data_IF_437645970457
#
_entry.id   IF_437645970457
#
_cell.length_a   1.000
_cell.length_b   1.000
_cell.length_c   1.000
_cell.angle_alpha   90.00
_cell.angle_beta   90.00
_cell.angle_gamma   90.00
#
_symmetry.space_group_name_H-M   'P 1'
#
loop_
_entity.id
_entity.type
_entity.pdbx_description
1 polymer ?
#
# COMPACT_ATOMS: atom_id res chain seq x y z
N UNK A 1 -18.59 -9.40 -23.67
CA UNK A 1 -18.96 -9.15 -22.11
C UNK A 1 -18.24 -10.02 -21.47
N UNK A 2 -16.86 -9.24 -21.23
CA UNK A 2 -15.91 -9.59 -20.37
C UNK A 2 -15.88 -9.74 -19.05
N UNK A 3 -16.84 -10.24 -18.22
CA UNK A 3 -16.59 -10.11 -16.41
C UNK A 3 -15.96 -11.30 -15.90
N UNK A 4 -14.56 -10.92 -15.62
CA UNK A 4 -13.38 -11.61 -15.39
C UNK A 4 -12.85 -11.03 -14.15
N UNK A 5 -13.15 -10.48 -13.45
CA UNK A 5 -12.57 -10.01 -11.90
C UNK A 5 -12.71 -10.60 -11.17
N UNK A 6 -13.76 -12.04 -10.67
CA UNK A 6 -14.45 -12.47 -9.70
C UNK A 6 -14.21 -13.94 -9.84
N UNK A 7 -13.06 -14.33 -10.65
CA UNK A 7 -12.88 -16.12 -10.97
C UNK A 7 -11.26 -16.42 -10.06
N UNK A 8 -11.28 -17.75 -9.37
CA UNK A 8 -9.89 -18.31 -9.08
C UNK A 8 -9.28 -18.18 -9.95
N UNK A 9 -7.87 -18.09 -9.84
CA UNK A 9 -6.98 -18.20 -11.00
C UNK A 9 -6.51 -19.33 -11.33
N UNK A 10 -7.09 -20.49 -10.15
CA UNK A 10 -6.50 -21.91 -10.15
C UNK A 10 -7.64 -22.74 -10.58
N UNK A 11 -8.80 -22.27 -10.72
CA UNK A 11 -10.39 -23.17 -10.28
C UNK A 11 -10.89 -22.59 -11.17
N UNK A 12 -11.18 -21.10 -11.76
CA UNK A 12 -12.49 -20.83 -12.20
C UNK A 12 -14.09 -20.18 -11.70
N UNK A 13 -13.83 -20.58 -10.04
CA UNK A 13 -14.79 -20.57 -9.74
C UNK A 13 -15.13 -19.25 -8.41
N UNK A 14 -16.32 -18.22 -8.26
CA UNK A 14 -16.42 -17.21 -7.71
C UNK A 14 -15.47 -17.24 -6.59
N UNK A 15 -15.07 -16.22 -6.19
CA UNK A 15 -14.38 -15.77 -5.31
C UNK A 15 -15.03 -14.98 -4.20
N UNK A 16 -14.84 -15.77 -2.47
CA UNK A 16 -15.83 -14.98 -1.62
C UNK A 16 -15.14 -13.78 -0.77
N UNK A 17 -15.41 -12.96 -0.56
CA UNK A 17 -14.35 -11.92 -0.19
C UNK A 17 -14.52 -12.36 1.63
N UNK A 18 -13.61 -12.08 2.27
CA UNK A 18 -13.38 -12.05 3.61
C UNK A 18 -13.10 -11.18 4.50
N UNK A 19 -12.40 -10.38 4.18
CA UNK A 19 -11.94 -9.24 4.65
C UNK A 19 -11.28 -8.10 3.97
N UNK A 20 -10.91 -7.17 4.02
CA UNK A 20 -10.22 -5.99 4.01
C UNK A 20 -8.69 -5.85 4.65
N UNK A 21 -8.14 -5.55 3.66
CA UNK A 21 -6.58 -5.35 4.82
C UNK A 21 -6.59 -3.72 4.04
N UNK A 22 -6.44 -3.07 5.23
CA UNK A 22 -6.07 -1.89 5.34
C UNK A 22 -4.72 -1.53 5.24
N UNK A 23 -3.61 -0.58 4.48
CA UNK A 23 -2.41 -0.37 4.71
C UNK A 23 -2.28 0.84 4.85
N UNK A 24 -1.76 2.03 5.68
CA UNK A 24 -2.06 3.11 5.90
C UNK A 24 -0.45 3.47 5.36
N UNK A 25 -0.10 4.78 4.52
CA UNK A 25 1.04 5.57 4.28
C UNK A 25 0.73 7.22 4.67
N UNK A 26 2.15 7.47 4.95
CA UNK A 26 2.45 8.63 5.08
C UNK A 26 2.92 9.65 3.63
N UNK A 27 2.23 10.39 3.47
CA UNK A 27 2.67 11.31 2.03
C UNK A 27 3.24 12.95 2.44
N UNK A 28 4.26 13.31 2.02
CA UNK A 28 4.25 14.89 1.70
C UNK A 28 4.12 15.56 0.96
N UNK A 29 2.99 16.44 1.18
CA UNK A 29 2.62 17.25 -0.21
C UNK A 29 3.08 18.78 0.83
N UNK A 30 3.28 19.39 -0.01
CA UNK A 30 4.02 21.09 0.13
C UNK A 30 3.33 21.53 1.81
N UNK A 31 3.89 21.84 2.84
CA UNK A 31 2.96 22.25 3.99
C UNK A 31 2.23 21.37 4.46
N UNK A 32 1.41 19.90 4.27
CA UNK A 32 0.37 19.08 4.43
C UNK A 32 0.45 17.56 4.43
N UNK A 33 0.98 16.99 5.58
CA UNK A 33 1.22 15.52 5.84
C UNK A 33 -0.25 15.16 5.45
N UNK A 34 0.01 13.85 4.51
CA UNK A 34 -1.93 13.50 4.08
C UNK A 34 -1.43 11.63 4.49
N UNK A 35 -1.89 11.21 4.91
CA UNK A 35 -2.25 9.73 4.91
C UNK A 35 -3.14 9.17 4.32
N UNK A 36 -2.44 8.57 3.36
CA UNK A 36 -3.62 7.54 1.96
C UNK A 36 -3.52 6.10 2.73
N UNK A 37 -4.34 5.76 2.60
CA UNK A 37 -5.42 4.56 2.87
C UNK A 37 -5.39 3.63 1.62
N UNK A 38 -4.51 2.32 1.62
CA UNK A 38 -4.69 1.69 0.39
C UNK A 38 -5.41 0.05 0.78
N UNK A 39 -6.55 0.52 0.38
CA UNK A 39 -7.73 -0.94 1.24
C UNK A 39 -7.18 -1.67 -0.40
N UNK A 40 -7.26 -3.08 0.44
CA UNK A 40 -7.36 -4.54 -0.26
C UNK A 40 -8.30 -5.54 0.42
N UNK A 41 -9.34 -5.39 -0.64
CA UNK A 41 -10.35 -6.90 -0.54
C UNK A 41 -9.39 -8.25 -0.62
N UNK A 42 -9.14 -9.04 0.73
CA UNK A 42 -9.02 -10.62 0.37
C UNK A 42 -10.10 -10.93 0.16
N UNK A 43 -9.89 -12.39 -0.86
CA UNK A 43 -11.24 -13.35 -1.10
C UNK A 43 -10.45 -14.50 -0.85
N UNK A 44 -11.38 -15.43 -0.32
CA UNK A 44 -11.05 -16.97 -0.36
C UNK A 44 -11.64 -17.56 -1.61
N UNK A 45 -11.20 -18.51 -2.07
CA UNK A 45 -12.12 -19.87 -2.89
C UNK A 45 -11.77 -21.12 -2.18
N UNK A 46 -13.38 -21.59 -1.88
CA UNK A 46 -13.67 -22.23 -1.26
C UNK A 46 -13.06 -23.86 -1.08
N UNK A 47 -13.32 -23.51 -3.08
CA UNK A 47 -13.09 -25.36 -3.90
C UNK A 47 -10.94 -25.45 -2.82
N UNK A 48 -10.49 -24.30 -3.06
CA UNK A 48 -9.14 -24.25 -3.63
C UNK A 48 -8.05 -24.05 -2.11
N UNK A 49 -9.37 -23.70 -1.42
CA UNK A 49 -8.87 -23.03 0.30
C UNK A 49 -7.70 -22.18 0.13
N UNK A 50 -7.67 -21.20 -0.91
CA UNK A 50 -6.84 -20.52 -1.33
C UNK A 50 -7.50 -18.66 -1.16
N UNK A 51 -6.42 -18.12 -0.95
CA UNK A 51 -6.49 -16.61 -0.15
C UNK A 51 -5.96 -15.41 -1.31
N UNK A 52 -6.53 -15.37 -2.19
CA UNK A 52 -6.24 -14.15 -2.95
C UNK A 52 -6.25 -12.63 -2.61
N UNK A 53 -5.18 -11.73 -2.81
CA UNK A 53 -5.35 -10.70 -2.30
C UNK A 53 -4.50 -9.80 -3.47
N UNK A 54 -5.09 -8.75 -3.65
CA UNK A 54 -4.52 -7.63 -4.48
C UNK A 54 -3.12 -7.25 -4.36
N UNK A 55 -2.40 -6.80 -5.17
CA UNK A 55 -0.46 -6.58 -5.00
C UNK A 55 -0.40 -5.31 -4.59
N UNK A 56 0.70 -5.07 -3.46
CA UNK A 56 0.85 -3.79 -3.28
C UNK A 56 1.65 -2.55 -4.19
N UNK A 57 1.35 -1.81 -4.17
CA UNK A 57 2.25 -0.84 -5.00
C UNK A 57 3.72 -1.14 -4.63
N UNK A 58 4.78 -1.12 -5.18
CA UNK A 58 6.71 -1.33 -5.25
C UNK A 58 6.97 -0.15 -3.81
N UNK A 59 6.85 -0.30 -3.04
CA UNK A 59 7.49 0.88 -2.11
C UNK A 59 9.22 1.03 -2.01
N UNK A 60 9.70 2.12 -1.80
CA UNK A 60 11.27 2.73 -1.84
C UNK A 60 11.63 1.80 -0.61
N UNK A 61 11.30 1.95 0.12
CA UNK A 61 11.64 1.16 1.71
C UNK A 61 10.92 0.14 2.00
N UNK A 62 11.34 -1.13 2.17
CA UNK A 62 11.10 -2.62 3.03
C UNK A 62 10.04 -1.78 4.27
N UNK A 63 8.46 -2.13 4.19
CA UNK A 63 7.49 -2.51 5.03
C UNK A 63 6.90 -0.91 6.18
N UNK A 64 7.98 0.11 5.08
CA UNK A 64 7.71 1.45 5.70
C UNK A 64 6.53 2.31 5.16
N UNK A 65 6.10 2.98 6.72
CA UNK A 65 4.77 3.86 6.26
C UNK A 65 5.02 5.22 5.61
N UNK A 66 6.09 4.81 4.55
CA UNK A 66 6.81 6.30 3.60
C UNK A 66 6.09 6.21 2.47
N UNK A 67 5.37 7.24 1.94
CA UNK A 67 5.56 7.71 0.50
C UNK A 67 6.71 8.01 0.00
N UNK A 68 6.56 8.12 -1.35
CA UNK A 68 7.84 8.95 -1.99
C UNK A 68 8.07 10.40 -1.89
N UNK A 69 7.20 11.09 -1.63
CA UNK A 69 7.13 12.68 -1.15
C UNK A 69 8.19 12.95 0.09
N UNK A 70 7.56 12.02 1.19
CA UNK A 70 7.88 12.40 2.05
C UNK A 70 9.69 11.63 2.57
N UNK A 71 9.71 10.44 1.61
CA UNK A 71 11.45 10.23 1.81
C UNK A 71 11.65 11.51 0.78
N UNK A 72 11.82 12.00 -0.36
CA UNK A 72 12.18 13.42 -1.09
C UNK A 72 12.14 14.08 0.16
N UNK A 73 11.13 14.75 0.91
CA UNK A 73 11.31 15.93 1.73
C UNK A 73 12.35 15.46 2.68
N UNK A 74 12.60 14.50 3.40
CA UNK A 74 13.60 14.20 3.99
C UNK A 74 14.70 13.99 3.99
N UNK A 75 15.43 13.93 2.62
CA UNK A 75 15.97 13.86 1.53
C UNK A 75 17.14 15.06 1.70
N UNK A 76 15.48 16.21 0.92
CA UNK A 76 16.01 17.94 0.68
C UNK A 76 16.76 18.24 1.81
N UNK A 77 15.03 17.92 2.92
CA UNK A 77 15.98 18.80 4.39
C UNK A 77 17.10 18.55 5.42
N UNK A 78 17.61 17.02 4.58
CA UNK A 78 18.75 16.83 5.43
C UNK A 78 20.02 17.16 4.56
N UNK A 79 20.23 17.06 3.15
CA UNK A 79 21.49 17.36 1.89
C UNK A 79 21.23 18.63 1.76
N UNK A 80 20.15 19.17 1.41
CA UNK A 80 20.07 20.91 0.62
C UNK A 80 19.63 21.72 2.06
N UNK A 81 18.85 21.28 2.38
CA UNK A 81 18.62 22.75 3.95
C UNK A 81 19.50 22.04 5.00
N UNK A 82 20.19 21.50 4.40
CA UNK A 82 21.19 21.11 5.83
C UNK A 82 20.73 21.27 7.55
N UNK A 83 19.60 20.77 7.27
CA UNK A 83 18.79 20.29 8.50
C UNK A 83 19.56 19.13 9.46
N UNK A 84 19.52 19.38 10.92
CA UNK A 84 19.78 18.25 11.59
C UNK A 84 18.78 17.25 11.69
N UNK A 85 19.21 15.93 11.27
CA UNK A 85 17.78 14.88 11.99
C UNK A 85 17.83 14.60 13.06
N UNK A 86 18.81 15.16 14.12
CA UNK A 86 18.01 14.50 15.51
C UNK A 86 17.86 15.55 16.42
N UNK A 87 16.69 16.85 15.55
CA UNK A 87 15.37 17.42 16.15
C UNK A 87 14.17 17.51 16.14
N UNK A 88 13.63 16.37 15.64
CA UNK A 88 12.55 15.97 15.05
C UNK A 88 11.83 15.22 16.12
N UNK A 89 11.35 16.44 17.49
CA UNK A 89 10.21 15.38 18.18
C UNK A 89 8.73 15.80 17.30
#
# INVERSE_FOLDING_TARGET
>A
MSTSGCACPDCGQPLRHILDEISERLEYIPAQFVVKRYVRPQYSCDDCQRVVSGRLPAQIIPKSILEPGLVAQVLVSKFCDRQPLYHQQ
#
